data_IF_462933062878
#
_entry.id   IF_462933062878
#
_cell.length_a   1.000
_cell.length_b   1.000
_cell.length_c   1.000
_cell.angle_alpha   90.00
_cell.angle_beta   90.00
_cell.angle_gamma   90.00
#
_symmetry.space_group_name_H-M   'P 1'
#
loop_
_entity.id
_entity.type
_entity.pdbx_description
1 polymer ?
#
# COMPACT_ATOMS: atom_id res chain seq x y z
N UNK A 1 -12.27 -2.82 -3.93
CA UNK A 1 -11.77 -1.40 -4.23
C UNK A 1 -12.26 -1.00 -2.96
N UNK A 2 -10.89 -0.81 -1.92
CA UNK A 2 -10.45 0.01 -0.62
C UNK A 2 -10.02 1.02 -0.84
N UNK A 3 -10.81 1.88 0.31
CA UNK A 3 -10.03 3.34 0.08
C UNK A 3 -9.24 3.42 1.29
N UNK A 4 -7.87 3.38 1.28
CA UNK A 4 -7.21 3.66 3.08
C UNK A 4 -6.57 5.20 2.77
N UNK A 5 -6.59 5.44 3.94
CA UNK A 5 -6.01 7.12 4.57
C UNK A 5 -4.51 6.63 4.90
N UNK A 6 -3.78 7.10 4.34
CA UNK A 6 -2.73 7.45 4.92
C UNK A 6 -1.88 9.01 4.61
N UNK A 7 -1.53 9.57 5.80
CA UNK A 7 -0.92 10.81 6.48
C UNK A 7 -2.02 11.76 6.05
N UNK A 8 -3.10 11.74 6.24
CA UNK A 8 -4.69 12.21 5.87
C UNK A 8 -5.20 12.65 4.20
N UNK A 9 -4.49 11.53 3.59
CA UNK A 9 -4.55 11.92 2.07
C UNK A 9 -5.38 9.81 1.59
N UNK A 10 -6.54 10.54 0.92
CA UNK A 10 -7.18 9.08 0.39
C UNK A 10 -6.27 8.68 -0.45
N UNK A 11 -6.35 7.38 -0.25
CA UNK A 11 -5.35 6.37 -1.26
C UNK A 11 -6.09 5.13 -1.55
N UNK A 12 -6.51 5.66 -3.45
CA UNK A 12 -7.48 4.10 -3.75
C UNK A 12 -6.57 2.91 -4.28
N UNK A 13 -6.82 1.67 -4.08
CA UNK A 13 -5.78 0.66 -4.12
C UNK A 13 -6.76 0.08 -5.63
N UNK A 14 -6.21 0.20 -6.60
CA UNK A 14 -6.87 -0.29 -7.93
C UNK A 14 -6.47 -2.15 -8.02
N UNK A 15 -4.99 -2.14 -7.86
CA UNK A 15 -4.05 -3.39 -8.41
C UNK A 15 -3.46 -3.94 -6.83
N UNK A 16 -3.85 -5.21 -6.17
CA UNK A 16 -3.15 -5.56 -4.82
C UNK A 16 -3.40 -6.95 -4.76
N UNK A 17 -1.90 -7.38 -4.33
CA UNK A 17 -1.76 -8.84 -4.43
C UNK A 17 -1.74 -9.62 -2.86
N UNK A 18 -2.25 -10.65 -3.02
CA UNK A 18 -2.43 -11.16 -1.34
C UNK A 18 -1.64 -11.67 -1.41
N UNK A 19 -0.69 -12.09 -0.35
CA UNK A 19 0.54 -12.70 -0.05
C UNK A 19 0.66 -13.56 1.46
N UNK A 20 -0.53 -14.89 1.66
CA UNK A 20 -0.64 -15.60 2.37
C UNK A 20 0.59 -16.17 3.08
N UNK A 21 1.06 -15.40 4.08
CA UNK A 21 2.03 -15.75 4.94
C UNK A 21 1.62 -15.42 6.08
N UNK A 22 2.14 -15.78 7.19
CA UNK A 22 2.15 -15.29 8.75
C UNK A 22 2.39 -14.32 8.68
N UNK A 23 1.52 -12.70 9.17
CA UNK A 23 1.83 -11.50 9.34
C UNK A 23 2.59 -11.55 11.17
N UNK A 24 3.90 -10.96 10.97
CA UNK A 24 4.94 -10.92 12.07
C UNK A 24 4.23 -9.29 12.72
N UNK A 25 3.40 -8.63 12.02
CA UNK A 25 3.40 -7.64 12.30
C UNK A 25 1.62 -7.20 12.69
N UNK A 26 1.17 -6.38 13.03
CA UNK A 26 -0.46 -6.10 13.91
C UNK A 26 -1.32 -5.84 12.78
N UNK A 27 -2.38 -6.15 12.06
CA UNK A 27 -3.04 -5.41 11.30
C UNK A 27 -3.51 -4.58 11.24
N UNK A 28 -3.52 -3.64 10.09
CA UNK A 28 -3.58 -2.29 9.60
C UNK A 28 -2.11 -1.30 9.76
N UNK A 29 -0.91 -1.90 10.35
CA UNK A 29 0.56 -1.72 10.09
C UNK A 29 0.34 -1.72 8.52
N UNK A 30 1.23 -0.94 7.79
CA UNK A 30 1.70 -0.92 6.58
C UNK A 30 3.23 -1.19 6.64
N UNK A 31 4.15 -1.78 5.69
CA UNK A 31 5.36 -2.11 5.61
C UNK A 31 5.61 -1.92 4.41
N UNK A 32 7.06 -1.15 4.03
CA UNK A 32 7.05 -0.58 2.70
C UNK A 32 8.84 -0.13 2.73
N UNK A 33 9.55 -0.87 1.88
CA UNK A 33 11.06 -0.28 1.88
C UNK A 33 11.32 1.08 1.28
N UNK A 34 10.30 2.00 1.04
CA UNK A 34 10.27 3.19 0.78
C UNK A 34 10.61 3.67 -0.91
N UNK A 35 11.23 2.65 -1.25
CA UNK A 35 11.72 2.17 -2.83
C UNK A 35 10.83 1.71 -3.63
N UNK A 36 10.67 0.47 -3.36
CA UNK A 36 9.82 -0.69 -4.16
C UNK A 36 8.86 -1.42 -4.39
N UNK A 37 8.14 -1.39 -2.62
CA UNK A 37 7.39 -1.82 -1.88
C UNK A 37 6.30 -1.48 -1.02
N UNK A 38 5.19 -1.62 -1.12
CA UNK A 38 4.12 -1.27 0.24
C UNK A 38 3.09 -1.82 0.18
N UNK A 39 3.40 -2.90 1.39
CA UNK A 39 2.36 -4.15 1.83
C UNK A 39 1.40 -3.48 3.03
N UNK A 40 0.49 -3.99 3.15
CA UNK A 40 -0.38 -3.48 3.90
C UNK A 40 -0.66 -4.84 5.14
N UNK A 41 -0.19 -5.02 6.59
CA UNK A 41 -0.33 -5.98 7.30
C UNK A 41 -2.09 -6.55 7.42
N UNK A 42 -2.57 -7.29 7.22
CA UNK A 42 -4.02 -7.87 7.21
C UNK A 42 -3.54 -9.11 8.51
N UNK A 43 -5.22 -9.33 8.98
CA UNK A 43 -5.08 -10.63 9.80
C UNK A 43 -4.54 -11.95 9.11
N UNK A 44 -4.68 -12.28 8.08
CA UNK A 44 -4.15 -13.20 7.61
C UNK A 44 -3.29 -13.73 6.15
N UNK A 45 -2.68 -12.59 6.42
CA UNK A 45 -1.45 -12.11 5.04
C UNK A 45 -0.82 -10.83 5.21
N UNK A 46 -0.24 -10.16 4.00
CA UNK A 46 0.12 -9.14 3.88
C UNK A 46 -1.07 -9.36 2.17
N UNK A 47 -1.11 -7.47 1.94
CA UNK A 47 -1.48 -7.09 0.73
C UNK A 47 -0.55 -6.29 0.37
N UNK A 48 -0.07 -6.81 -0.62
CA UNK A 48 0.76 -5.99 -1.54
C UNK A 48 0.43 -5.55 -2.79
N UNK A 49 0.42 -3.67 -2.31
CA UNK A 49 0.08 -2.90 -3.27
C UNK A 49 0.79 -3.00 -4.62
N UNK A 50 0.13 -2.99 -5.73
CA UNK A 50 0.73 -2.79 -7.34
C UNK A 50 0.50 -1.99 -7.80
N UNK A 51 -0.61 -1.09 -8.30
CA UNK A 51 -1.11 0.01 -8.51
C UNK A 51 -2.40 0.88 -7.33
N UNK A 52 -2.18 1.86 -7.24
CA UNK A 52 -2.73 2.83 -5.93
C UNK A 52 -2.99 4.27 -6.91
N UNK A 53 -3.97 4.69 -6.29
CA UNK A 53 -3.99 6.66 -6.71
C UNK A 53 -4.15 7.18 -5.22
N UNK A 54 -3.18 8.06 -5.09
CA UNK A 54 -3.30 9.12 -4.09
C UNK A 54 -4.73 10.22 -4.64
N UNK A 55 -4.95 10.92 -3.35
CA UNK A 55 -5.61 12.07 -3.59
C UNK A 55 -4.98 13.18 -4.77
N UNK A 56 -5.41 13.29 -5.80
CA UNK A 56 -5.08 14.55 -6.61
C UNK A 56 -4.15 14.11 -7.17
N UNK A 57 -4.00 12.94 -7.32
CA UNK A 57 -2.56 12.62 -8.23
C UNK A 57 -3.18 11.41 -9.41
N UNK A 58 -2.80 11.07 -10.56
CA UNK A 58 -2.98 10.53 -11.03
C UNK A 58 -2.94 8.59 -11.25
N UNK A 59 -3.36 7.45 -11.70
CA UNK A 59 -3.07 6.41 -10.55
C UNK A 59 -1.54 6.18 -11.11
N UNK A 60 -0.69 5.51 -10.42
CA UNK A 60 0.32 5.20 -10.61
C UNK A 60 1.00 3.41 -9.52
N UNK A 61 1.80 2.91 -10.10
CA UNK A 61 2.50 2.12 -9.22
C UNK A 61 2.84 2.41 -8.29
N UNK A 62 3.31 1.86 -7.19
CA UNK A 62 3.64 1.70 -6.00
C UNK A 62 5.15 2.31 -5.96
N UNK A 63 6.18 1.80 -6.95
CA UNK A 63 7.29 2.55 -7.27
C UNK A 63 7.49 3.54 -7.14
N UNK A 64 6.55 4.24 -8.42
CA UNK A 64 6.03 5.68 -8.63
C UNK A 64 5.84 6.57 -7.73
N UNK A 65 4.87 6.11 -6.50
CA UNK A 65 4.50 6.54 -5.20
C UNK A 65 5.83 6.67 -4.72
N UNK A 66 6.41 5.42 -4.22
CA UNK A 66 7.33 5.44 -2.98
C UNK A 66 8.77 6.95 -3.28
N UNK A 67 8.67 6.44 -5.24
CA UNK A 67 9.37 7.72 -5.67
C UNK A 67 9.46 8.94 -5.48
N UNK A 68 8.07 9.54 -5.74
CA UNK A 68 7.50 10.57 -5.40
C UNK A 68 7.50 11.12 -3.84
N UNK A 69 6.97 9.90 -3.04
CA UNK A 69 6.40 10.05 -1.61
C UNK A 69 7.23 9.48 -0.82
N UNK A 70 8.19 10.04 -0.29
CA UNK A 70 8.94 10.05 0.85
C UNK A 70 7.87 9.31 2.09
N UNK A 71 7.80 8.36 2.49
CA UNK A 71 7.13 7.97 3.61
C UNK A 71 8.38 8.19 4.96
#
# INVERSE_FOLDING_TARGET
YGVYEVNGKNLKLFKTTKEDVIPQTAPGEFISDGKTYLKFAAIDGYINVLDLQLEGKKRMNVEELLRGFRL
#
